data_IF_256463057664
#
_entry.id   IF_256463057664
#
_cell.length_a   1.000
_cell.length_b   1.000
_cell.length_c   1.000
_cell.angle_alpha   90.00
_cell.angle_beta   90.00
_cell.angle_gamma   90.00
#
_symmetry.space_group_name_H-M   'P 1'
#
loop_
_entity.id
_entity.type
_entity.pdbx_description
1 polymer ?
#
# COMPACT_ATOMS: atom_id res chain seq x y z
N UNK A 1 -16.36 8.39 8.13
CA UNK A 1 -16.54 8.77 6.64
C UNK A 1 -17.78 9.79 7.56
N UNK A 2 -17.44 11.22 7.16
CA UNK A 2 -18.91 12.26 7.17
C UNK A 2 -19.47 12.21 6.32
N UNK A 3 -20.91 12.59 6.76
CA UNK A 3 -22.17 12.45 6.11
C UNK A 3 -23.28 13.76 6.68
N UNK A 4 -24.01 14.07 5.30
CA UNK A 4 -24.64 15.28 5.16
C UNK A 4 -26.01 15.21 5.89
N UNK A 5 -26.87 16.15 6.38
CA UNK A 5 -28.32 16.53 7.07
C UNK A 5 -29.09 17.38 6.84
N UNK A 6 -30.29 17.59 6.38
CA UNK A 6 -31.10 18.66 6.58
C UNK A 6 -31.66 18.94 7.90
N UNK A 7 -30.74 19.98 8.91
CA UNK A 7 -31.27 20.57 9.90
C UNK A 7 -32.82 20.52 10.04
N UNK A 8 -33.81 20.56 9.04
CA UNK A 8 -35.10 21.31 9.10
C UNK A 8 -35.64 19.78 9.40
N UNK A 9 -35.32 18.52 8.88
CA UNK A 9 -35.69 17.22 8.76
C UNK A 9 -36.14 16.60 10.02
N UNK A 10 -35.80 17.44 11.26
CA UNK A 10 -36.25 16.75 12.63
C UNK A 10 -35.66 15.36 12.88
N UNK A 11 -36.83 14.88 13.80
CA UNK A 11 -35.91 14.26 14.57
C UNK A 11 -35.91 12.45 13.96
N UNK A 12 -36.51 12.31 12.13
CA UNK A 12 -36.38 11.50 11.28
C UNK A 12 -35.25 11.68 10.13
N UNK A 13 -34.44 12.66 10.60
CA UNK A 13 -33.87 12.90 9.72
C UNK A 13 -33.04 11.75 8.75
N UNK A 14 -33.12 12.16 6.89
CA UNK A 14 -32.25 11.12 6.30
C UNK A 14 -30.45 11.90 6.16
N UNK A 15 -29.71 10.73 6.80
CA UNK A 15 -28.03 11.53 5.86
C UNK A 15 -27.80 10.85 4.67
N UNK A 16 -26.93 11.98 3.92
CA UNK A 16 -26.32 11.52 2.80
C UNK A 16 -25.02 11.55 2.72
N UNK A 17 -24.50 11.03 1.93
CA UNK A 17 -23.14 10.83 1.67
C UNK A 17 -22.74 11.95 0.73
N UNK A 18 -21.40 12.52 0.46
CA UNK A 18 -20.61 13.23 -0.35
C UNK A 18 -21.26 13.08 -1.33
N UNK A 19 -21.46 14.16 -2.21
CA UNK A 19 -21.76 14.35 -3.63
C UNK A 19 -23.16 13.19 -4.06
N UNK A 20 -23.99 13.25 -2.82
CA UNK A 20 -25.19 12.79 -3.24
C UNK A 20 -26.01 13.68 -3.85
N UNK A 21 -27.06 12.84 -4.94
CA UNK A 21 -28.02 13.99 -5.64
C UNK A 21 -29.05 14.68 -4.37
N UNK A 22 -29.60 14.20 -3.31
CA UNK A 22 -30.11 14.77 -2.50
C UNK A 22 -29.45 15.65 -1.01
N UNK A 23 -28.16 15.11 -1.02
CA UNK A 23 -26.97 15.97 -0.13
C UNK A 23 -27.09 17.47 -1.30
N UNK A 24 -27.00 17.36 -2.51
CA UNK A 24 -27.12 18.79 -3.34
C UNK A 24 -28.33 19.63 -3.47
N UNK A 25 -29.64 18.84 -2.91
CA UNK A 25 -30.23 19.78 -2.79
C UNK A 25 -30.92 19.98 -1.39
N UNK A 26 -30.01 19.83 -0.23
CA UNK A 26 -29.80 20.56 1.16
C UNK A 26 -29.41 21.94 0.75
N UNK A 27 -30.30 23.20 0.80
CA UNK A 27 -30.05 24.36 1.00
C UNK A 27 -28.63 24.68 2.23
N UNK A 28 -27.53 25.53 1.73
CA UNK A 28 -26.26 25.39 2.46
C UNK A 28 -26.43 25.84 4.08
N UNK A 29 -27.27 26.49 4.07
CA UNK A 29 -27.58 27.13 5.82
C UNK A 29 -28.48 25.84 6.12
N UNK A 30 -28.87 24.95 5.58
CA UNK A 30 -29.47 24.23 6.78
C UNK A 30 -28.71 22.65 6.38
N UNK A 31 -27.36 22.88 5.63
CA UNK A 31 -26.73 21.67 5.78
C UNK A 31 -25.38 21.50 6.74
N UNK A 32 -25.90 20.09 7.23
CA UNK A 32 -25.29 20.33 8.84
C UNK A 32 -24.29 18.74 8.22
N UNK A 33 -23.18 18.96 8.34
CA UNK A 33 -22.38 17.88 8.58
C UNK A 33 -21.35 16.91 9.88
N UNK A 34 -21.95 16.12 9.73
CA UNK A 34 -21.51 15.17 11.24
C UNK A 34 -21.12 13.41 10.56
N UNK A 35 -20.19 13.20 11.54
CA UNK A 35 -19.85 11.27 11.38
C UNK A 35 -21.16 10.55 10.94
N UNK A 36 -21.10 9.40 10.74
CA UNK A 36 -21.90 8.26 10.88
C UNK A 36 -22.14 7.47 11.76
N UNK A 37 -21.26 7.51 12.56
CA UNK A 37 -21.52 7.06 13.81
C UNK A 37 -22.02 8.47 14.96
N UNK A 38 -22.47 9.80 14.80
CA UNK A 38 -22.70 10.40 15.20
C UNK A 38 -24.03 10.36 14.62
N UNK A 39 -24.25 9.93 13.60
CA UNK A 39 -25.89 9.76 12.69
C UNK A 39 -26.41 8.78 13.61
N UNK A 40 -25.86 8.00 13.67
CA UNK A 40 -26.59 6.49 14.38
C UNK A 40 -26.85 7.01 15.63
N UNK A 41 -25.96 7.61 16.13
CA UNK A 41 -26.56 7.77 17.80
C UNK A 41 -27.60 8.74 17.86
N UNK A 42 -27.98 9.63 16.81
CA UNK A 42 -29.12 10.14 17.19
C UNK A 42 -30.26 9.59 16.14
N UNK A 43 -29.83 8.15 15.61
CA UNK A 43 -31.11 7.36 15.37
C UNK A 43 -31.65 8.03 13.73
N UNK A 44 -30.58 8.82 13.00
CA UNK A 44 -30.80 9.17 11.93
C UNK A 44 -30.86 7.83 10.27
N UNK A 45 -31.49 7.97 9.45
CA UNK A 45 -31.75 6.90 8.79
C UNK A 45 -30.91 7.31 7.42
N UNK A 46 -29.91 6.47 6.97
CA UNK A 46 -29.60 6.52 5.50
C UNK A 46 -29.79 6.71 4.66
N UNK A 47 -29.76 7.45 3.59
CA UNK A 47 -30.63 7.75 2.33
C UNK A 47 -30.48 6.27 1.51
N UNK A 48 -31.81 5.88 0.70
CA UNK A 48 -31.63 4.45 0.26
C UNK A 48 -31.12 4.68 -1.29
N UNK A 49 -30.92 5.94 -1.59
CA UNK A 49 -29.50 5.86 -3.02
C UNK A 49 -28.26 5.96 -2.81
N UNK A 50 -27.79 6.49 -1.61
CA UNK A 50 -26.41 7.09 -1.53
C UNK A 50 -25.80 6.07 -0.14
N UNK A 51 -26.63 5.16 0.60
CA UNK A 51 -26.20 4.35 1.45
C UNK A 51 -26.63 2.61 1.18
N UNK A 52 -26.54 2.14 0.31
CA UNK A 52 -26.78 1.14 -0.55
C UNK A 52 -25.43 0.53 -1.32
N UNK A 53 -24.84 -0.64 -1.29
CA UNK A 53 -24.03 -1.22 -1.87
C UNK A 53 -23.90 -0.46 -3.32
N UNK A 54 -24.44 -0.54 -4.36
CA UNK A 54 -24.32 0.39 -5.44
C UNK A 54 -24.06 1.50 -5.79
N UNK A 55 -24.10 2.47 -4.60
CA UNK A 55 -23.00 3.85 -4.27
C UNK A 55 -21.84 3.18 -3.99
N UNK A 56 -21.16 2.57 -2.94
CA UNK A 56 -20.44 2.20 -2.29
C UNK A 56 -19.33 1.50 -3.46
N UNK A 57 -20.23 0.71 -4.51
CA UNK A 57 -19.33 0.24 -5.73
C UNK A 57 -19.21 1.48 -6.89
N UNK A 58 -19.80 2.17 -6.84
CA UNK A 58 -19.91 3.53 -7.83
C UNK A 58 -18.26 4.64 -7.16
N UNK A 59 -18.80 4.71 -6.59
CA UNK A 59 -17.22 5.30 -5.11
C UNK A 59 -15.92 4.48 -4.93
N UNK A 60 -16.21 3.17 -4.93
CA UNK A 60 -15.05 2.30 -5.40
C UNK A 60 -14.55 2.65 -7.34
N UNK A 61 -15.30 2.50 -7.68
CA UNK A 61 -14.66 2.67 -9.35
C UNK A 61 -14.32 4.16 -9.16
N UNK A 62 -14.99 5.23 -9.08
CA UNK A 62 -14.04 6.53 -8.80
C UNK A 62 -12.78 6.55 -8.43
N UNK A 63 -12.87 6.18 -7.29
CA UNK A 63 -11.00 6.26 -6.13
C UNK A 63 -10.45 5.31 -7.31
N UNK A 64 -10.78 3.95 -7.67
CA UNK A 64 -9.46 3.18 -8.03
C UNK A 64 -9.53 4.01 -10.05
N UNK A 65 -9.91 4.61 -10.34
CA UNK A 65 -10.05 5.50 -11.69
C UNK A 65 -8.92 6.79 -11.04
N UNK A 66 -9.68 7.16 -10.00
CA UNK A 66 -8.86 8.43 -9.94
C UNK A 66 -7.02 7.63 -9.00
N UNK A 67 -7.07 6.83 -8.30
CA UNK A 67 -5.69 5.99 -8.16
C UNK A 67 -4.77 5.70 -9.88
N UNK A 68 -5.31 5.13 -10.66
CA UNK A 68 -4.82 4.96 -11.60
C UNK A 68 -4.07 5.78 -12.36
N UNK A 69 -5.11 6.98 -12.74
CA UNK A 69 -4.39 8.02 -13.28
C UNK A 69 -3.24 9.06 -12.65
N UNK A 70 -3.26 8.92 -11.05
CA UNK A 70 -2.96 9.64 -10.13
C UNK A 70 -1.25 9.18 -10.11
N UNK A 71 -1.17 7.52 -9.62
CA UNK A 71 0.25 6.59 -9.75
C UNK A 71 0.69 5.97 -10.64
N UNK A 72 -0.03 6.03 -11.87
CA UNK A 72 -0.16 5.00 -12.97
C UNK A 72 0.45 3.54 -13.26
N UNK A 73 -1.13 2.71 -12.02
CA UNK A 73 -1.07 1.67 -11.75
C UNK A 73 -1.99 1.11 -12.13
N UNK A 74 -2.35 -0.43 -12.12
CA UNK A 74 -3.44 -1.46 -13.06
C UNK A 74 -3.69 -1.64 -12.07
N UNK A 75 -5.10 -1.44 -11.49
CA UNK A 75 -5.62 -1.93 -10.51
C UNK A 75 -7.00 -3.28 -10.70
N UNK A 76 -7.37 -4.43 -10.41
CA UNK A 76 -8.36 -4.89 -10.89
C UNK A 76 -8.69 -5.49 -9.42
N UNK A 77 -9.53 -6.02 -9.61
CA UNK A 77 -10.38 -7.11 -8.38
C UNK A 77 -11.86 -7.48 -8.57
N UNK A 78 -12.04 -8.09 -7.58
CA UNK A 78 -13.16 -9.45 -7.39
C UNK A 78 -14.41 -8.74 -7.53
N UNK A 79 -15.33 -9.18 -8.24
CA UNK A 79 -16.97 -9.09 -7.71
C UNK A 79 -17.47 -8.24 -6.23
N UNK A 80 -16.89 -9.12 -5.58
CA UNK A 80 -17.79 -9.09 -4.13
C UNK A 80 -16.68 -7.57 -3.08
N UNK A 81 -15.37 -7.49 -4.35
CA UNK A 81 -14.66 -6.19 -3.49
C UNK A 81 -13.66 -7.03 -2.54
N UNK A 82 -13.52 -8.33 -2.34
CA UNK A 82 -12.69 -9.22 -1.35
C UNK A 82 -11.18 -8.47 -1.65
N UNK A 83 -10.94 -8.65 -2.64
CA UNK A 83 -9.32 -9.29 -3.27
C UNK A 83 -9.42 -7.85 -4.49
N UNK A 84 -8.10 -7.55 -4.14
CA UNK A 84 -7.91 -6.40 -5.45
C UNK A 84 -6.03 -6.65 -5.67
N UNK A 85 -5.73 -6.56 -7.02
CA UNK A 85 -4.65 -6.99 -7.17
C UNK A 85 -4.40 -5.64 -7.86
N UNK A 86 -2.84 -5.03 -7.50
CA UNK A 86 -2.60 -3.61 -7.96
C UNK A 86 -1.13 -4.21 -8.69
N UNK A 87 -1.09 -3.57 -9.87
CA UNK A 87 0.45 -3.65 -10.67
C UNK A 87 0.73 -2.54 -10.74
N UNK A 88 2.37 -2.40 -10.78
CA UNK A 88 2.92 -1.57 -11.14
C UNK A 88 4.09 -1.68 -12.17
N UNK A 89 4.72 -0.50 -12.40
CA UNK A 89 5.80 -1.12 -13.17
C UNK A 89 6.75 -2.48 -13.40
N UNK A 90 6.90 -2.72 -11.69
CA UNK A 90 8.04 -3.14 -11.05
C UNK A 90 7.52 -4.62 -10.22
N UNK A 91 6.02 -4.30 -9.52
CA UNK A 91 5.95 -5.03 -8.48
C UNK A 91 4.01 -5.39 -9.61
N UNK A 92 3.77 -7.15 -7.84
CA UNK A 92 2.80 -7.28 -8.45
C UNK A 92 2.00 -7.41 -7.20
N UNK A 93 1.03 -6.80 -6.61
CA UNK A 93 0.50 -6.73 -5.36
C UNK A 93 -0.59 -7.15 -5.08
N UNK A 94 -1.08 -7.76 -4.18
CA UNK A 94 -2.80 -8.22 -3.89
C UNK A 94 -2.60 -7.92 -2.44
N UNK A 95 -4.38 -7.12 -2.04
CA UNK A 95 -4.61 -6.86 -1.19
C UNK A 95 -6.11 -7.77 -0.77
N UNK A 96 -6.22 -8.33 0.35
CA UNK A 96 -7.44 -9.09 0.71
C UNK A 96 -7.69 -8.49 1.92
N UNK A 97 -8.92 -8.70 2.14
CA UNK A 97 -9.91 -8.30 3.30
C UNK A 97 -9.83 -9.31 4.37
N UNK A 98 -9.63 -9.45 5.19
CA UNK A 98 -9.69 -10.06 6.37
C UNK A 98 -11.06 -10.85 6.51
N UNK A 99 -11.60 -12.29 6.50
CA UNK A 99 -12.92 -12.33 7.16
C UNK A 99 -13.77 -12.01 8.20
N UNK A 100 -13.07 -11.84 9.01
CA UNK A 100 -13.54 -11.27 10.36
C UNK A 100 -13.05 -10.02 10.97
N UNK A 101 -12.37 -8.95 10.39
CA UNK A 101 -12.17 -7.96 10.37
C UNK A 101 -12.08 -7.07 9.36
N UNK A 102 -13.13 -6.07 9.13
CA UNK A 102 -13.06 -5.08 7.89
C UNK A 102 -11.34 -4.49 7.38
N UNK A 103 -10.68 -5.13 7.96
CA UNK A 103 -9.21 -4.59 7.34
C UNK A 103 -8.61 -5.72 6.17
N UNK A 104 -7.97 -5.17 5.62
CA UNK A 104 -7.21 -5.72 4.26
C UNK A 104 -5.74 -5.93 5.01
N UNK A 105 -5.05 -7.41 4.42
CA UNK A 105 -4.22 -7.83 4.25
C UNK A 105 -3.07 -7.71 2.65
N UNK A 106 -1.91 -6.61 2.55
CA UNK A 106 -1.44 -6.58 1.77
C UNK A 106 -0.56 -7.79 1.70
N UNK A 107 -0.20 -8.26 0.80
CA UNK A 107 0.81 -9.72 -0.17
C UNK A 107 1.58 -8.68 -1.23
N UNK A 108 2.66 -9.10 -1.73
CA UNK A 108 3.78 -8.85 -2.52
C UNK A 108 4.34 -9.84 -3.93
N UNK A 109 4.24 -9.82 -4.60
CA UNK A 109 5.03 -11.48 -5.22
C UNK A 109 6.24 -10.64 -5.73
N UNK A 110 7.74 -10.83 -5.55
CA UNK A 110 8.83 -10.63 -5.60
C UNK A 110 8.97 -11.64 -7.44
N UNK A 111 10.14 -11.03 -8.24
CA UNK A 111 10.10 -12.10 -9.28
C UNK A 111 11.38 -13.40 -9.09
N UNK A 112 11.74 -12.90 -7.93
CA UNK A 112 12.61 -14.36 -7.48
C UNK A 112 11.95 -15.30 -6.82
N UNK A 113 10.91 -15.07 -6.17
CA UNK A 113 10.04 -16.20 -5.45
C UNK A 113 8.43 -16.56 -6.11
N UNK A 114 8.13 -17.74 -6.09
CA UNK A 114 6.86 -17.72 -6.53
C UNK A 114 5.71 -17.87 -5.95
N UNK A 115 4.69 -17.20 -6.25
CA UNK A 115 3.55 -16.96 -5.52
C UNK A 115 3.68 -15.69 -4.51
N UNK A 116 2.78 -15.40 -4.17
CA UNK A 116 2.15 -14.29 -2.82
C UNK A 116 2.55 -14.25 -1.81
N UNK A 117 3.71 -13.48 -1.00
CA UNK A 117 4.04 -13.44 0.29
C UNK A 117 3.16 -12.14 1.14
N UNK A 118 3.21 -12.46 2.04
CA UNK A 118 2.73 -11.43 2.86
C UNK A 118 3.97 -10.30 3.07
N UNK A 119 3.11 -8.88 3.19
CA UNK A 119 3.95 -7.33 3.53
C UNK A 119 4.04 -7.56 4.90
N UNK A 120 5.09 -7.90 5.57
CA UNK A 120 5.10 -7.49 7.14
C UNK A 120 5.37 -6.58 7.45
N UNK A 121 6.21 -5.58 6.86
CA UNK A 121 6.21 -3.72 6.82
C UNK A 121 4.55 -3.05 7.27
N UNK A 122 3.54 -3.31 6.32
CA UNK A 122 2.54 -2.76 6.39
C UNK A 122 1.85 -3.95 7.06
N UNK A 123 1.75 -2.91 8.34
CA UNK A 123 0.22 -3.38 9.69
C UNK A 123 -1.37 -3.54 8.54
N UNK A 124 -2.38 -4.26 9.18
CA UNK A 124 -3.57 -4.34 8.52
C UNK A 124 -4.18 -3.07 8.92
N UNK A 125 -4.92 -2.67 7.75
CA UNK A 125 -5.74 -1.36 7.50
C UNK A 125 -6.83 -1.91 6.95
N UNK A 126 -7.59 -0.62 6.98
CA UNK A 126 -9.28 -0.61 6.62
C UNK A 126 -9.35 0.04 5.06
N UNK A 127 -8.11 0.98 4.89
CA UNK A 127 -7.96 1.92 4.40
C UNK A 127 -7.56 1.12 3.14
N UNK A 128 -8.14 1.01 1.87
CA UNK A 128 -7.41 0.83 0.50
C UNK A 128 -6.20 1.73 0.16
N UNK A 129 -7.12 3.22 0.68
CA UNK A 129 -6.07 4.26 -0.06
C UNK A 129 -4.44 4.25 0.43
N UNK A 130 -4.54 3.81 1.89
CA UNK A 130 -3.03 3.96 2.86
C UNK A 130 -2.25 2.28 1.76
N UNK A 131 -3.20 1.21 0.94
CA UNK A 131 -2.35 0.41 0.85
C UNK A 131 -1.98 1.00 -0.66
N UNK A 132 -2.49 1.58 -1.64
CA UNK A 132 -2.26 2.22 -2.73
C UNK A 132 -1.03 3.11 -2.63
N UNK A 133 -1.06 3.86 -1.30
CA UNK A 133 -0.27 5.42 -1.39
C UNK A 133 1.26 4.48 -0.93
N UNK A 134 0.94 3.23 -0.33
CA UNK A 134 1.91 2.51 0.51
C UNK A 134 2.91 2.01 -0.93
N UNK A 135 1.93 1.32 -1.49
CA UNK A 135 2.43 0.24 -2.69
C UNK A 135 3.19 1.17 -4.09
N UNK A 136 2.59 2.57 -4.09
CA UNK A 136 3.36 3.54 -4.77
C UNK A 136 4.59 4.17 -4.52
N UNK A 137 4.60 4.53 -3.20
CA UNK A 137 5.89 5.26 -2.61
C UNK A 137 7.18 3.36 -2.78
N UNK A 138 6.49 2.62 -1.80
CA UNK A 138 7.66 1.74 -1.50
C UNK A 138 8.25 1.08 -3.41
N UNK A 139 7.46 1.08 -4.50
CA UNK A 139 7.74 0.58 -5.82
C UNK A 139 8.72 1.92 -6.19
N UNK A 140 8.90 3.28 -6.26
CA UNK A 140 9.29 4.18 -6.38
C UNK A 140 10.58 4.49 -5.88
N UNK A 141 10.65 3.80 -4.61
CA UNK A 141 11.63 3.83 -3.97
C UNK A 141 12.61 2.17 -4.04
N UNK A 142 12.06 1.32 -4.80
CA UNK A 142 12.83 0.11 -5.08
C UNK A 142 13.47 0.65 -6.58
N UNK A 143 12.45 1.42 -7.38
CA UNK A 143 13.14 1.97 -8.53
C UNK A 143 14.75 2.85 -8.29
N UNK A 144 14.29 4.02 -7.71
CA UNK A 144 15.48 4.56 -6.95
C UNK A 144 16.58 3.79 -6.90
N UNK A 145 16.10 2.66 -5.34
CA UNK A 145 17.14 1.64 -5.51
C UNK A 145 18.16 1.36 -6.18
N UNK A 146 17.20 0.69 -7.68
CA UNK A 146 17.47 -0.03 -8.66
C UNK A 146 18.69 0.71 -9.40
N UNK A 147 18.37 1.93 -9.88
CA UNK A 147 19.62 2.69 -10.55
C UNK A 147 20.11 3.35 -9.44
N UNK A 148 20.12 4.18 -8.16
CA UNK A 148 21.00 4.20 -7.28
C UNK A 148 20.80 4.63 -6.03
N UNK A 149 20.83 3.86 -4.90
CA UNK A 149 20.29 4.20 -3.85
C UNK A 149 20.48 5.72 -2.92
N UNK A 150 21.48 5.86 -3.50
CA UNK A 150 22.11 7.34 -2.43
C UNK A 150 21.01 8.92 -3.06
N UNK A 151 20.45 8.51 -4.25
CA UNK A 151 19.24 9.04 -4.99
C UNK A 151 17.86 9.16 -4.02
N UNK A 152 17.98 7.88 -2.76
CA UNK A 152 16.70 8.18 -1.87
C UNK A 152 16.29 9.55 -1.05
N UNK A 153 15.24 9.96 -0.86
CA UNK A 153 15.07 11.21 0.39
C UNK A 153 15.36 10.84 1.27
N UNK A 154 15.86 11.61 1.94
CA UNK A 154 16.38 11.80 3.11
C UNK A 154 15.94 12.53 4.35
N UNK A 155 14.77 13.46 3.90
CA UNK A 155 14.41 14.54 4.80
C UNK A 155 13.54 14.50 6.34
N UNK A 156 13.19 13.27 6.22
CA UNK A 156 12.26 12.85 7.26
C UNK A 156 13.25 11.93 8.02
N UNK A 157 12.76 11.02 8.91
CA UNK A 157 13.38 10.04 10.20
C UNK A 157 13.10 9.05 9.96
N UNK A 158 11.64 8.54 8.98
CA UNK A 158 11.72 6.79 8.23
C UNK A 158 12.60 7.35 6.41
N UNK A 159 12.70 8.34 6.36
CA UNK A 159 13.65 8.37 4.93
C UNK A 159 14.96 7.54 4.75
N UNK A 160 15.33 8.56 6.08
CA UNK A 160 16.64 8.48 6.81
C UNK A 160 16.90 7.09 7.09
N UNK A 161 15.93 6.77 7.58
CA UNK A 161 16.37 4.98 8.28
C UNK A 161 15.90 3.61 7.02
N UNK A 162 15.26 4.00 5.88
CA UNK A 162 15.37 3.35 4.98
C UNK A 162 16.45 3.68 4.02
N UNK A 163 17.04 4.76 3.62
CA UNK A 163 18.13 5.23 2.85
C UNK A 163 19.51 4.12 3.84
N UNK A 164 19.45 4.17 5.17
CA UNK A 164 20.57 4.02 6.04
C UNK A 164 20.32 1.90 5.98
N UNK A 165 19.20 1.40 5.58
CA UNK A 165 18.86 0.58 5.48
C UNK A 165 19.41 -0.24 3.75
N UNK A 166 19.19 0.71 3.15
CA UNK A 166 19.82 0.19 1.38
C UNK A 166 21.53 0.35 1.28
N UNK A 167 21.64 1.16 1.89
CA UNK A 167 23.16 1.52 1.88
C UNK A 167 24.07 0.37 2.91
N UNK A 168 23.38 -0.38 4.31
CA UNK A 168 24.00 -1.68 4.70
C UNK A 168 23.34 -2.78 4.00
N UNK A 169 22.57 -2.67 2.81
CA UNK A 169 22.20 -4.03 1.87
C UNK A 169 23.48 -3.95 0.83
N UNK A 170 23.46 -2.49 0.39
CA UNK A 170 24.75 -2.56 -0.71
C UNK A 170 25.88 -2.91 -0.75
N UNK A 171 26.11 -2.72 0.88
CA UNK A 171 27.92 -2.71 1.00
C UNK A 171 27.70 -4.04 1.78
N UNK A 172 26.53 -5.10 1.84
CA UNK A 172 26.33 -6.54 1.91
C UNK A 172 26.72 -7.45 0.58
N UNK A 173 26.15 -6.67 -0.26
CA UNK A 173 25.81 -6.85 -1.79
C UNK A 173 27.19 -7.50 -2.21
N UNK A 174 27.83 -6.15 -2.27
CA UNK A 174 29.61 -6.02 -2.53
C UNK A 174 30.56 -6.87 -2.10
N UNK A 175 30.07 -6.32 -0.81
CA UNK A 175 31.49 -7.91 0.24
C UNK A 175 30.91 -8.92 -0.16
N UNK A 176 29.48 -9.71 -0.68
CA UNK A 176 29.38 -10.54 -1.30
C UNK A 176 30.01 -10.94 -2.96
N UNK A 177 29.96 -10.31 -3.46
CA UNK A 177 30.58 -9.57 -4.49
C UNK A 177 32.23 -10.45 -4.89
N UNK A 178 33.17 -9.77 -4.02
CA UNK A 178 34.20 -9.68 -3.71
C UNK A 178 34.68 -10.88 -3.40
N UNK A 179 33.82 -11.59 -1.99
CA UNK A 179 33.73 -12.84 -1.64
C UNK A 179 33.75 -13.84 -2.99
N UNK A 180 32.51 -13.98 -3.68
CA UNK A 180 32.47 -14.63 -4.79
C UNK A 180 33.54 -14.90 -5.87
N UNK A 181 34.30 -13.46 -6.31
CA UNK A 181 35.52 -13.27 -6.96
C UNK A 181 36.19 -14.57 -6.49
N UNK A 182 36.39 -14.12 -5.31
CA UNK A 182 37.69 -14.48 -4.49
C UNK A 182 37.32 -15.94 -4.56
N UNK A 183 36.35 -16.62 -4.39
CA UNK A 183 35.76 -17.80 -4.86
C UNK A 183 36.25 -18.73 -6.49
N UNK A 184 36.11 -17.79 -7.03
CA UNK A 184 36.11 -18.11 -8.51
C UNK A 184 37.60 -18.13 -9.10
N UNK A 185 38.02 -17.64 -7.93
CA UNK A 185 40.05 -17.27 -8.65
C UNK A 185 40.39 -18.49 -7.90
N UNK A 186 40.28 -18.59 -6.96
CA UNK A 186 40.85 -20.11 -5.91
C UNK A 186 40.66 -21.21 -6.86
N UNK A 187 38.85 -21.39 -7.19
CA UNK A 187 38.37 -22.63 -7.91
C UNK A 187 39.48 -22.68 -9.28
N UNK A 188 39.91 -21.93 -10.07
CA UNK A 188 40.66 -21.46 -11.29
C UNK A 188 42.12 -21.65 -11.01
N UNK A 189 42.79 -21.21 -9.96
CA UNK A 189 44.22 -21.24 -9.26
C UNK A 189 43.81 -21.99 -7.99
N UNK A 190 43.77 -23.26 -7.56
CA UNK A 190 44.35 -24.17 -6.57
C UNK A 190 45.10 -23.31 -5.30
N UNK A 191 46.65 -23.12 -6.32
CA UNK A 191 47.71 -22.24 -5.41
C UNK A 191 47.36 -21.12 -4.69
N UNK A 192 46.32 -20.54 -5.34
CA UNK A 192 45.92 -19.10 -4.64
C UNK A 192 44.96 -19.61 -2.99
N UNK A 193 44.81 -20.80 -2.77
CA UNK A 193 43.95 -20.78 -1.50
C UNK A 193 44.77 -20.74 -0.01
N UNK A 194 46.12 -20.90 -0.83
CA UNK A 194 47.31 -21.89 0.43
C UNK A 194 47.36 -20.51 0.68
N UNK A 195 47.79 -19.08 -0.08
CA UNK A 195 47.80 -17.85 0.20
C UNK A 195 46.88 -16.58 1.06
N UNK A 196 45.84 -17.59 0.64
CA UNK A 196 44.09 -16.44 1.26
C UNK A 196 43.98 -16.95 2.33
N UNK A 197 43.74 -15.58 2.80
CA UNK A 197 43.21 -15.36 4.26
C UNK A 197 41.98 -16.50 4.59
N UNK A 198 41.02 -16.57 3.94
CA UNK A 198 39.98 -16.78 3.71
C UNK A 198 40.12 -18.37 4.13
N UNK A 199 40.69 -19.17 3.40
CA UNK A 199 41.12 -20.41 3.51
C UNK A 199 41.43 -20.63 5.17
N UNK A 200 41.91 -19.98 6.11
CA UNK A 200 41.74 -20.12 7.33
C UNK A 200 40.99 -20.05 8.67
N UNK A 201 39.81 -19.30 7.98
CA UNK A 201 38.63 -19.53 8.75
C UNK A 201 37.70 -20.12 9.24
N UNK A 202 37.91 -21.45 7.79
CA UNK A 202 36.99 -22.22 7.56
C UNK A 202 37.60 -23.63 8.41
N UNK A 203 38.42 -23.50 9.03
CA UNK A 203 39.19 -25.08 9.44
C UNK A 203 38.94 -24.38 11.37
N UNK A 204 38.37 -23.55 12.15
CA UNK A 204 38.14 -23.50 13.15
C UNK A 204 36.48 -23.41 13.32
#
# INVERSE_FOLDING_TARGET
>A
MNVFFSNRAGKQAVYHQKDCPYEKRIGEHNRIEITVKQAKKRHYCACKYCGGEQWEKRLLRERVAKWKNQYDLKITYWEDDSVFFIETKIGRWKACKEQDSSKYVLYHQNQWKPGYHRQRDMKKTASLETIIDYVSKHDKAKEIIRDDYRKLPQSTKQQKQYFQSAKRRAKRAERRRVRRIFAMLEEQQPELKDISIFGYEMLM
#
